data_IF_150550894696
#
_entry.id   IF_150550894696
#
_cell.length_a   1.000
_cell.length_b   1.000
_cell.length_c   1.000
_cell.angle_alpha   90.00
_cell.angle_beta   90.00
_cell.angle_gamma   90.00
#
_symmetry.space_group_name_H-M   'P 1'
#
loop_
_entity.id
_entity.type
_entity.pdbx_description
1 polymer ?
#
# COMPACT_ATOMS: atom_id res chain seq x y z
N UNK A 1 -41.42 27.07 -30.58
CA UNK A 1 -40.04 28.11 -30.24
C UNK A 1 -39.58 26.65 -29.39
N UNK A 2 -37.65 26.64 -29.16
CA UNK A 2 -37.26 25.97 -28.40
C UNK A 2 -37.58 26.77 -26.86
N UNK A 3 -36.59 25.99 -26.30
CA UNK A 3 -37.11 26.84 -24.59
C UNK A 3 -36.56 28.13 -24.62
N UNK A 4 -36.56 29.38 -23.84
CA UNK A 4 -36.89 30.65 -24.07
C UNK A 4 -35.26 30.81 -23.22
N UNK A 5 -34.62 29.84 -22.44
CA UNK A 5 -33.70 30.18 -21.30
C UNK A 5 -33.45 28.54 -21.29
N UNK A 6 -31.88 28.50 -21.08
CA UNK A 6 -30.84 27.22 -20.56
C UNK A 6 -30.44 27.17 -19.37
N UNK A 7 -29.75 25.92 -18.78
CA UNK A 7 -29.69 26.14 -17.13
C UNK A 7 -27.96 26.20 -17.63
N UNK A 8 -27.24 26.73 -16.58
CA UNK A 8 -26.15 27.56 -16.50
C UNK A 8 -25.23 26.44 -16.64
N UNK A 9 -25.07 24.91 -16.42
CA UNK A 9 -24.25 23.98 -16.20
C UNK A 9 -24.23 23.09 -17.45
N UNK A 10 -25.48 22.59 -17.40
CA UNK A 10 -25.75 21.65 -18.76
C UNK A 10 -26.45 22.39 -19.75
N UNK A 11 -26.93 23.03 -19.78
CA UNK A 11 -27.36 24.12 -20.57
C UNK A 11 -28.91 23.46 -21.56
N UNK A 12 -29.49 22.60 -20.36
CA UNK A 12 -31.11 21.62 -20.46
C UNK A 12 -31.95 22.93 -20.55
N UNK A 13 -32.82 22.42 -21.02
CA UNK A 13 -33.80 23.53 -21.49
C UNK A 13 -34.94 23.82 -20.08
N UNK A 14 -34.75 25.51 -20.09
CA UNK A 14 -35.79 26.08 -19.19
C UNK A 14 -37.05 26.37 -19.62
N UNK A 15 -38.46 26.16 -19.68
CA UNK A 15 -39.79 26.31 -19.80
C UNK A 15 -39.85 27.33 -19.04
N UNK A 16 -40.45 28.75 -20.01
CA UNK A 16 -41.02 29.51 -20.06
C UNK A 16 -42.79 28.95 -20.06
N UNK A 17 -43.81 29.58 -19.51
CA UNK A 17 -45.16 29.63 -19.90
C UNK A 17 -45.71 29.48 -21.18
N UNK A 18 -45.23 30.46 -21.83
CA UNK A 18 -44.92 31.04 -23.17
C UNK A 18 -44.57 29.93 -24.31
N UNK A 19 -43.58 29.14 -23.77
CA UNK A 19 -43.01 28.12 -24.53
C UNK A 19 -43.90 26.87 -25.22
N UNK A 20 -43.58 26.18 -26.15
CA UNK A 20 -44.08 24.65 -26.81
C UNK A 20 -42.98 24.16 -26.83
N UNK A 21 -42.67 23.05 -25.81
CA UNK A 21 -41.83 22.07 -26.01
C UNK A 21 -42.18 20.92 -26.87
N UNK A 22 -41.09 20.82 -27.29
CA UNK A 22 -41.09 19.46 -28.94
C UNK A 22 -40.10 18.08 -28.35
N UNK A 23 -40.67 17.16 -28.67
CA UNK A 23 -40.10 16.16 -28.25
C UNK A 23 -38.85 15.83 -28.29
N UNK A 24 -37.72 16.21 -29.33
CA UNK A 24 -36.49 16.25 -29.55
C UNK A 24 -36.01 17.21 -28.45
N UNK A 25 -36.34 18.41 -27.73
CA UNK A 25 -35.83 18.88 -26.77
C UNK A 25 -35.66 18.24 -25.65
N UNK A 26 -36.54 17.31 -25.34
CA UNK A 26 -36.35 16.36 -24.32
C UNK A 26 -35.19 15.10 -24.19
N UNK A 27 -35.13 14.69 -25.96
CA UNK A 27 -34.32 13.87 -26.14
C UNK A 27 -32.84 14.20 -25.86
N UNK A 28 -32.81 15.82 -26.40
CA UNK A 28 -31.53 15.98 -26.06
C UNK A 28 -30.92 16.53 -24.74
N UNK A 29 -32.28 17.03 -24.23
CA UNK A 29 -31.78 16.85 -22.40
C UNK A 29 -31.31 16.03 -21.79
N UNK A 30 -32.16 14.43 -21.81
CA UNK A 30 -32.10 13.37 -21.83
C UNK A 30 -30.63 13.06 -21.91
N UNK A 31 -30.22 13.00 -23.11
CA UNK A 31 -28.74 12.99 -23.41
C UNK A 31 -27.39 13.72 -23.21
N UNK A 32 -27.89 15.33 -22.88
CA UNK A 32 -26.81 15.30 -22.15
C UNK A 32 -26.56 15.33 -20.39
N UNK A 33 -27.78 15.10 -19.93
CA UNK A 33 -27.57 14.30 -18.64
C UNK A 33 -27.07 13.51 -18.25
N UNK A 34 -27.51 12.04 -19.29
CA UNK A 34 -27.13 10.94 -19.82
C UNK A 34 -25.68 10.39 -19.88
N UNK A 35 -25.33 12.04 -20.64
CA UNK A 35 -23.03 12.35 -21.08
C UNK A 35 -22.99 12.56 -19.71
N UNK A 36 -23.36 13.64 -19.25
CA UNK A 36 -23.02 14.05 -17.40
C UNK A 36 -22.37 12.82 -16.45
N UNK A 37 -23.56 12.70 -16.55
CA UNK A 37 -23.64 11.35 -15.54
C UNK A 37 -22.23 10.17 -15.89
N UNK A 38 -22.63 9.90 -17.26
CA UNK A 38 -21.49 9.10 -17.78
C UNK A 38 -20.06 9.67 -17.70
N UNK A 39 -20.22 10.65 -17.40
CA UNK A 39 -18.74 11.26 -17.73
C UNK A 39 -18.15 11.46 -16.50
N UNK A 40 -18.71 12.24 -15.36
CA UNK A 40 -18.70 12.00 -13.71
C UNK A 40 -18.20 10.40 -13.17
N UNK A 41 -19.53 9.63 -13.48
CA UNK A 41 -18.69 8.19 -13.16
C UNK A 41 -17.90 7.20 -13.76
N UNK A 42 -17.30 7.86 -14.83
CA UNK A 42 -16.10 7.18 -15.50
C UNK A 42 -15.03 7.66 -15.14
N UNK A 43 -15.12 8.90 -14.71
CA UNK A 43 -13.88 9.83 -14.38
C UNK A 43 -13.01 9.02 -13.27
N UNK A 44 -12.08 8.17 -12.77
CA UNK A 44 -11.05 7.92 -12.20
C UNK A 44 -10.07 8.93 -11.22
N UNK A 45 -10.12 10.38 -12.06
CA UNK A 45 -9.09 11.26 -11.31
C UNK A 45 -10.16 11.78 -10.19
N UNK A 46 -11.16 11.91 -10.78
CA UNK A 46 -12.42 12.32 -9.26
C UNK A 46 -13.08 11.03 -8.25
N UNK A 47 -12.71 9.85 -9.08
CA UNK A 47 -12.80 8.87 -7.86
C UNK A 47 -12.06 7.96 -7.59
N UNK A 48 -12.03 7.50 -6.39
CA UNK A 48 -11.11 6.87 -6.10
C UNK A 48 -11.01 5.13 -6.89
N UNK A 49 -10.14 5.09 -7.37
CA UNK A 49 -10.10 3.22 -7.98
C UNK A 49 -10.41 2.83 -6.83
N UNK A 50 -10.54 1.19 -7.17
CA UNK A 50 -10.76 -0.19 -6.66
C UNK A 50 -9.11 0.04 -5.46
N UNK A 51 -8.02 0.09 -6.34
CA UNK A 51 -6.10 -0.15 -5.87
C UNK A 51 -6.49 1.30 -4.60
N UNK A 52 -7.04 2.16 -5.35
CA UNK A 52 -6.68 3.42 -3.95
C UNK A 52 -7.33 3.40 -2.71
N UNK A 53 -8.90 2.25 -2.93
CA UNK A 53 -9.90 2.39 -1.85
C UNK A 53 -8.93 0.76 -1.05
N UNK A 54 -8.36 -0.21 -1.45
CA UNK A 54 -7.81 -0.68 -0.98
C UNK A 54 -6.16 -0.23 -0.21
N UNK A 55 -5.42 0.79 -1.06
CA UNK A 55 -4.64 1.25 -0.06
C UNK A 55 -4.89 2.01 1.66
N UNK A 56 -5.92 2.73 1.07
CA UNK A 56 -7.15 3.36 2.12
C UNK A 56 -7.46 2.66 3.33
N UNK A 57 -8.32 1.76 2.75
CA UNK A 57 -8.56 0.67 4.02
C UNK A 57 -7.76 0.18 4.74
N UNK A 58 -6.02 -0.71 3.82
CA UNK A 58 -5.23 -1.70 4.36
C UNK A 58 -4.28 -0.75 4.10
N UNK A 59 -3.47 0.21 5.11
CA UNK A 59 -2.13 0.88 4.19
C UNK A 59 -0.93 0.27 4.62
N UNK A 60 -1.36 -0.55 6.01
CA UNK A 60 -0.02 -1.38 6.35
C UNK A 60 -0.85 -2.69 6.59
N UNK A 61 0.08 -3.71 6.88
CA UNK A 61 -0.26 -5.15 7.37
C UNK A 61 0.84 -5.57 8.45
N UNK A 62 0.53 -5.64 9.43
CA UNK A 62 1.34 -6.18 10.98
C UNK A 62 1.12 -7.86 11.08
N UNK A 63 2.23 -8.31 10.98
CA UNK A 63 2.29 -9.84 10.85
C UNK A 63 3.43 -9.90 12.00
N UNK A 64 3.73 -11.63 11.91
CA UNK A 64 4.66 -12.01 13.25
C UNK A 64 5.04 -13.16 12.22
N UNK A 65 6.59 -13.74 12.66
CA UNK A 65 6.93 -15.03 11.95
C UNK A 65 8.05 -15.80 13.29
N UNK A 66 7.86 -16.52 13.37
CA UNK A 66 8.97 -17.76 13.78
C UNK A 66 10.46 -18.02 13.28
N UNK A 67 11.43 -17.61 13.70
CA UNK A 67 12.74 -17.69 13.24
C UNK A 67 13.06 -19.45 13.16
N UNK A 68 13.57 -20.27 12.15
CA UNK A 68 14.26 -21.65 11.73
C UNK A 68 15.42 -21.24 12.13
N UNK A 69 15.93 -20.33 12.27
CA UNK A 69 17.80 -20.67 12.19
C UNK A 69 18.53 -20.73 11.45
N UNK A 70 17.83 -21.41 10.02
CA UNK A 70 18.72 -20.78 8.90
C UNK A 70 19.03 -19.74 8.48
N UNK A 71 20.51 -19.38 7.64
CA UNK A 71 20.93 -18.41 7.32
C UNK A 71 20.16 -17.47 6.91
N UNK A 72 18.79 -17.96 6.51
CA UNK A 72 17.60 -17.14 5.45
C UNK A 72 16.58 -18.06 5.49
N UNK A 73 15.11 -16.86 5.93
CA UNK A 73 14.18 -17.78 5.56
C UNK A 73 13.20 -16.37 5.00
N UNK A 74 12.10 -17.25 4.15
CA UNK A 74 11.50 -16.56 3.34
C UNK A 74 10.14 -16.45 3.91
N UNK A 75 9.62 -15.23 3.81
CA UNK A 75 8.36 -14.68 4.40
C UNK A 75 7.12 -13.97 3.43
N UNK A 76 6.21 -15.27 2.86
CA UNK A 76 5.13 -14.48 2.41
C UNK A 76 4.36 -13.38 2.71
N UNK A 77 4.28 -12.15 1.80
CA UNK A 77 3.20 -11.11 1.97
C UNK A 77 1.94 -11.48 1.57
N UNK A 78 0.92 -10.75 2.12
CA UNK A 78 -0.40 -10.49 1.45
C UNK A 78 -0.44 -9.89 -0.34
N UNK A 79 0.17 -9.03 -0.13
CA UNK A 79 0.88 -7.82 -1.21
C UNK A 79 2.22 -7.43 -1.55
N UNK A 80 2.33 -6.89 -2.09
CA UNK A 80 3.55 -6.06 -2.58
C UNK A 80 3.96 -4.99 -2.15
N UNK A 81 4.51 -4.86 -0.78
CA UNK A 81 4.72 -3.36 -0.19
C UNK A 81 5.90 -2.89 -1.15
N UNK A 82 5.59 -1.12 -0.80
CA UNK A 82 6.72 -0.78 -0.84
C UNK A 82 7.69 -0.86 0.41
N UNK A 83 7.68 -1.27 0.86
CA UNK A 83 8.29 -1.28 2.35
C UNK A 83 7.71 -2.57 3.59
N UNK A 84 9.29 -2.72 3.84
CA UNK A 84 8.60 -3.71 5.77
C UNK A 84 10.02 -3.08 6.39
N UNK A 85 9.58 -3.00 7.20
CA UNK A 85 10.33 -3.25 8.79
C UNK A 85 10.19 -4.38 10.05
N UNK A 86 10.97 -5.21 10.24
CA UNK A 86 11.13 -6.12 11.10
C UNK A 86 11.79 -6.02 12.63
N UNK A 87 11.21 -6.46 13.21
CA UNK A 87 11.68 -6.24 14.59
C UNK A 87 11.73 -7.05 15.97
N UNK A 88 12.11 -8.16 16.41
CA UNK A 88 12.64 -9.40 17.10
C UNK A 88 11.38 -8.77 18.47
N UNK A 89 10.71 -9.42 19.32
CA UNK A 89 10.00 -8.93 19.94
C UNK A 89 10.10 -9.17 21.23
N UNK A 90 11.42 -9.81 21.68
CA UNK A 90 11.67 -10.36 22.68
C UNK A 90 13.23 -9.31 23.21
N UNK A 91 13.81 -8.78 22.17
CA UNK A 91 14.79 -8.00 22.30
C UNK A 91 14.93 -6.14 21.97
N UNK A 92 15.72 -6.19 22.27
CA UNK A 92 16.23 -4.23 21.83
C UNK A 92 16.45 -4.33 20.52
N UNK A 93 16.58 -3.30 19.78
CA UNK A 93 17.02 -2.90 18.05
C UNK A 93 18.36 -3.57 18.06
N UNK A 94 19.38 -3.35 19.12
CA UNK A 94 20.49 -3.42 19.04
C UNK A 94 21.32 -3.91 20.26
N UNK A 95 21.98 -5.22 20.13
CA UNK A 95 22.13 -5.72 21.84
C UNK A 95 23.59 -5.95 21.67
N UNK A 96 24.34 -5.74 23.12
CA UNK A 96 25.53 -5.33 23.01
C UNK A 96 26.36 -6.57 24.04
N UNK A 97 27.40 -7.70 23.43
CA UNK A 97 27.58 -8.68 24.02
C UNK A 97 29.32 -8.39 24.92
N UNK A 98 29.36 -9.03 26.15
CA UNK A 98 30.89 -8.92 26.49
C UNK A 98 31.58 -9.45 26.01
N UNK A 99 31.45 -10.31 25.02
CA UNK A 99 32.78 -10.93 23.40
C UNK A 99 33.06 -9.47 22.75
N UNK A 100 32.77 -7.98 22.59
CA UNK A 100 32.82 -6.82 21.83
C UNK A 100 32.18 -7.21 20.46
N UNK A 101 30.98 -7.41 20.65
CA UNK A 101 30.07 -8.03 19.43
C UNK A 101 29.00 -7.32 19.65
N UNK A 102 28.09 -7.50 18.53
CA UNK A 102 26.47 -6.88 18.52
C UNK A 102 25.81 -7.45 17.85
N UNK A 103 24.69 -7.91 18.12
CA UNK A 103 23.43 -8.59 17.50
C UNK A 103 21.96 -7.36 17.24
N UNK A 104 22.41 -7.33 15.54
CA UNK A 104 21.26 -6.74 15.43
C UNK A 104 20.05 -7.28 15.35
N UNK A 105 18.81 -6.75 15.70
CA UNK A 105 17.60 -7.17 15.95
C UNK A 105 16.38 -6.93 14.92
N UNK A 106 16.40 -5.92 14.22
CA UNK A 106 15.95 -4.99 13.17
C UNK A 106 16.34 -4.68 12.22
N UNK A 107 15.27 -4.86 11.41
CA UNK A 107 15.89 -4.12 9.82
C UNK A 107 14.49 -3.55 9.09
N UNK A 108 15.04 -3.38 7.79
CA UNK A 108 14.03 -2.43 7.13
C UNK A 108 14.39 -2.39 5.46
N UNK A 109 13.24 -2.62 4.84
CA UNK A 109 14.16 -3.03 3.51
C UNK A 109 12.86 -2.10 2.02
N UNK A 110 13.24 -1.82 1.12
CA UNK A 110 12.04 -1.46 -0.21
C UNK A 110 12.10 -2.78 -1.20
N UNK A 111 11.70 -2.03 -2.73
CA UNK A 111 11.92 -2.99 -3.57
C UNK A 111 13.52 -3.17 -4.17
N UNK A 112 14.16 -1.85 -3.82
CA UNK A 112 15.21 -1.49 -4.25
C UNK A 112 16.52 -1.75 -3.47
N UNK A 113 16.04 -1.63 -2.10
CA UNK A 113 17.42 -1.38 -1.27
C UNK A 113 16.81 -2.13 0.21
N UNK A 114 17.65 -2.22 0.99
CA UNK A 114 17.38 -2.69 2.77
C UNK A 114 18.46 -2.63 3.47
N UNK A 115 18.34 -2.70 5.01
CA UNK A 115 19.48 -2.59 5.72
C UNK A 115 20.36 -4.15 5.48
N UNK A 116 21.09 -3.97 6.34
CA UNK A 116 21.68 -5.77 6.29
C UNK A 116 20.77 -6.78 7.15
N UNK A 117 20.48 -8.32 6.45
CA UNK A 117 19.67 -8.69 7.59
C UNK A 117 17.80 -8.63 6.83
N UNK A 118 17.93 -7.84 5.92
CA UNK A 118 15.93 -8.10 5.38
C UNK A 118 16.29 -7.22 3.88
N UNK A 119 15.56 -8.13 2.89
CA UNK A 119 14.97 -7.59 1.64
C UNK A 119 13.71 -8.16 1.35
N UNK A 120 13.45 -7.38 -0.38
CA UNK A 120 12.29 -7.67 -0.48
C UNK A 120 12.38 -7.61 -2.02
N UNK A 121 11.60 -8.80 -2.43
CA UNK A 121 11.63 -8.74 -3.66
C UNK A 121 10.07 -9.48 -4.52
N UNK A 122 9.17 -8.60 -4.47
CA UNK A 122 7.48 -8.70 -4.75
C UNK A 122 7.15 -8.40 -3.67
N UNK A 123 6.59 -9.93 -3.57
CA UNK A 123 5.48 -10.19 -1.99
C UNK A 123 6.23 -11.27 -1.51
N UNK A 124 7.54 -11.55 -1.45
CA UNK A 124 8.57 -12.37 -0.49
C UNK A 124 9.41 -11.08 0.28
N UNK A 125 9.55 -11.27 1.23
CA UNK A 125 10.29 -10.48 2.75
C UNK A 125 11.16 -11.98 3.04
N UNK A 126 12.76 -11.32 2.60
CA UNK A 126 13.98 -12.55 3.08
C UNK A 126 14.37 -12.22 4.75
N UNK A 127 14.63 -12.70 4.91
CA UNK A 127 14.83 -12.40 6.89
C UNK A 127 16.76 -13.49 6.92
N UNK A 128 17.75 -12.72 7.18
CA UNK A 128 18.94 -13.16 7.53
C UNK A 128 19.39 -13.71 9.01
N UNK A 129 19.92 -14.78 9.43
CA UNK A 129 20.76 -14.67 10.12
C UNK A 129 22.31 -15.31 10.30
N UNK A 130 23.16 -14.10 11.14
CA UNK A 130 24.47 -14.35 11.29
C UNK A 130 24.75 -15.87 11.83
N UNK A 131 25.60 -16.79 11.30
CA UNK A 131 25.88 -18.36 11.46
C UNK A 131 27.14 -18.01 11.72
N UNK A 132 28.23 -17.17 11.64
CA UNK A 132 29.60 -17.14 12.20
C UNK A 132 29.54 -17.25 13.31
N UNK A 133 30.45 -17.82 13.75
CA UNK A 133 31.27 -17.48 15.75
C UNK A 133 31.13 -15.78 15.48
N UNK A 134 30.86 -15.45 16.61
CA UNK A 134 30.78 -14.24 16.83
C UNK A 134 32.83 -13.60 17.47
N UNK A 135 33.29 -12.75 16.39
CA UNK A 135 34.83 -11.89 16.99
C UNK A 135 33.86 -10.32 17.42
N UNK A 136 35.48 -10.15 18.45
CA UNK A 136 35.01 -8.82 18.70
C UNK A 136 35.22 -7.63 17.37
N UNK A 137 34.27 -6.65 17.49
CA UNK A 137 33.88 -6.05 16.33
C UNK A 137 32.67 -6.02 15.69
N UNK A 138 32.36 -7.54 15.41
CA UNK A 138 31.53 -8.20 14.82
C UNK A 138 29.86 -7.10 15.28
N UNK A 139 29.10 -6.80 13.86
CA UNK A 139 27.89 -6.85 13.93
C UNK A 139 27.06 -7.63 13.23
N UNK A 140 26.47 -8.68 14.04
CA UNK A 140 25.71 -9.56 13.58
C UNK A 140 24.37 -9.67 13.32
N UNK A 141 23.47 -9.95 12.05
CA UNK A 141 22.06 -9.99 11.45
C UNK A 141 21.71 -10.98 12.42
N UNK A 142 20.52 -10.56 13.69
CA UNK A 142 19.98 -11.80 14.29
C UNK A 142 17.96 -11.80 13.90
N UNK A 143 17.88 -12.21 12.46
CA UNK A 143 16.59 -12.16 12.47
C UNK A 143 16.17 -13.41 12.04
N UNK A 144 16.65 -14.67 12.37
CA UNK A 144 16.24 -15.66 11.86
C UNK A 144 16.22 -16.37 12.79
N UNK A 145 16.83 -16.21 14.48
CA UNK A 145 17.40 -17.28 15.28
C UNK A 145 16.16 -17.83 15.58
N UNK A 146 16.59 -19.34 15.53
CA UNK A 146 16.17 -20.62 16.05
C UNK A 146 14.53 -20.24 17.38
N UNK A 147 13.55 -20.63 16.79
CA UNK A 147 12.72 -20.25 18.10
C UNK A 147 12.27 -18.61 18.54
N UNK A 148 13.06 -17.61 17.60
CA UNK A 148 13.21 -16.52 18.26
C UNK A 148 11.61 -15.97 17.41
N UNK A 149 10.93 -14.82 17.87
CA UNK A 149 9.60 -14.18 17.42
C UNK A 149 10.26 -13.09 17.14
N UNK A 150 9.23 -12.38 15.88
CA UNK A 150 9.80 -11.80 15.09
C UNK A 150 8.27 -11.04 14.57
N UNK A 151 7.93 -9.55 14.92
CA UNK A 151 7.01 -9.04 14.21
C UNK A 151 7.55 -8.28 13.08
N UNK A 152 6.68 -8.19 11.70
CA UNK A 152 6.99 -7.63 10.53
C UNK A 152 5.74 -6.27 10.75
N UNK A 153 5.31 -4.60 9.56
CA UNK A 153 5.23 -4.20 9.18
C UNK A 153 5.68 -4.02 7.53
N UNK A 154 3.81 -4.24 7.10
CA UNK A 154 4.41 -4.28 5.43
C UNK A 154 3.55 -2.99 5.12
N UNK A 155 4.40 -1.91 4.23
CA UNK A 155 3.47 -1.02 3.89
C UNK A 155 3.54 -1.09 2.59
N UNK A 156 1.65 -0.72 2.18
CA UNK A 156 1.61 -0.86 1.09
C UNK A 156 2.05 0.03 0.59
N UNK A 157 2.35 -0.01 -1.24
CA UNK A 157 2.84 1.02 -1.95
C UNK A 157 1.41 1.75 -2.50
N UNK A 158 1.55 2.96 -3.16
CA UNK A 158 0.62 3.75 -4.12
C UNK A 158 0.80 2.85 -5.32
#
# INVERSE_FOLDING_TARGET
>A
MPASQKTEHLGLNQWQGTDKPKRIDFVEDNAAVDHAIYNHTSNQEVHLSDTDREVFSSPAVMGAYVGDGQEEQQISLPFQPSAVFVMRMDSGPVEWYSGGYTLTNFGFATQESGTSGVSLTGKVMFVHQSLEEPIEGDNLMNLNMDYGQYFYIAIRGA
#
